data_IF_553096076356
#
_entry.id   IF_553096076356
#
_cell.length_a   1.000
_cell.length_b   1.000
_cell.length_c   1.000
_cell.angle_alpha   90.00
_cell.angle_beta   90.00
_cell.angle_gamma   90.00
#
_symmetry.space_group_name_H-M   'P 1'
#
loop_
_entity.id
_entity.type
_entity.pdbx_description
1 polymer ?
#
# COMPACT_ATOMS: atom_id res chain seq x y z
N UNK A 1 -22.57 -10.32 26.15
CA UNK A 1 -21.26 -9.89 25.14
C UNK A 1 -22.30 -10.76 23.82
N UNK A 2 -22.43 -9.56 22.41
CA UNK A 2 -23.05 -10.31 20.90
C UNK A 2 -22.23 -10.60 20.49
N UNK A 3 -22.48 -12.14 20.10
CA UNK A 3 -21.61 -12.44 19.18
C UNK A 3 -22.66 -12.72 17.97
N UNK A 4 -21.60 -12.62 16.75
CA UNK A 4 -22.22 -12.15 15.44
C UNK A 4 -22.09 -13.74 14.71
N UNK A 5 -22.74 -13.98 13.88
CA UNK A 5 -22.34 -14.97 12.74
C UNK A 5 -21.48 -14.17 11.72
N UNK A 6 -20.38 -14.88 10.72
CA UNK A 6 -19.73 -14.35 9.35
C UNK A 6 -20.44 -13.02 9.07
N UNK A 7 -21.95 -13.97 8.28
CA UNK A 7 -22.71 -13.17 7.83
C UNK A 7 -23.78 -11.82 8.31
N UNK A 8 -23.68 -11.67 10.01
CA UNK A 8 -24.01 -10.94 10.24
C UNK A 8 -23.29 -9.83 10.70
N UNK A 9 -22.02 -10.09 10.80
CA UNK A 9 -20.53 -9.44 10.97
C UNK A 9 -20.43 -8.24 10.07
N UNK A 10 -20.62 -8.89 8.48
CA UNK A 10 -20.46 -8.58 7.41
C UNK A 10 -21.44 -7.33 7.34
N UNK A 11 -22.58 -7.83 7.26
CA UNK A 11 -23.25 -6.58 7.53
C UNK A 11 -23.29 -5.40 8.41
N UNK A 12 -22.66 -5.90 9.74
CA UNK A 12 -22.52 -4.40 10.69
C UNK A 12 -21.31 -3.78 10.28
N UNK A 13 -20.10 -4.46 9.68
CA UNK A 13 -19.01 -3.53 9.47
C UNK A 13 -18.93 -2.62 8.00
N UNK A 14 -19.96 -3.64 6.99
CA UNK A 14 -19.44 -3.39 5.70
C UNK A 14 -18.05 -4.20 4.82
N UNK A 15 -17.48 -4.87 5.66
CA UNK A 15 -16.74 -5.94 5.07
C UNK A 15 -17.21 -6.81 4.74
N UNK A 16 -16.55 -7.45 3.87
CA UNK A 16 -16.97 -8.74 3.34
C UNK A 16 -16.70 -9.81 3.63
N UNK A 17 -17.92 -10.93 3.64
CA UNK A 17 -17.34 -11.95 4.58
C UNK A 17 -16.54 -12.92 3.91
N UNK A 18 -15.70 -12.84 3.14
CA UNK A 18 -14.00 -13.44 3.29
C UNK A 18 -13.11 -12.58 3.49
N UNK A 19 -13.39 -11.67 3.50
CA UNK A 19 -12.59 -10.94 4.27
C UNK A 19 -12.07 -11.06 6.11
N UNK A 20 -13.38 -11.18 6.67
CA UNK A 20 -13.60 -11.35 7.69
C UNK A 20 -13.18 -13.02 7.91
N UNK A 21 -13.90 -13.52 7.00
CA UNK A 21 -12.99 -15.30 6.94
C UNK A 21 -11.37 -15.51 6.96
N UNK A 22 -10.63 -14.70 5.96
CA UNK A 22 -9.63 -14.63 5.94
C UNK A 22 -8.93 -14.29 7.84
N UNK A 23 -9.31 -13.01 8.15
CA UNK A 23 -8.62 -12.45 9.51
C UNK A 23 -9.04 -13.56 10.27
N UNK A 24 -10.31 -14.24 10.77
CA UNK A 24 -9.87 -15.45 11.28
C UNK A 24 -8.99 -16.45 11.07
N UNK A 25 -9.24 -16.85 9.80
CA UNK A 25 -8.15 -18.06 9.72
C UNK A 25 -6.80 -17.26 9.73
N UNK A 26 -6.24 -16.37 9.69
CA UNK A 26 -5.47 -15.74 10.01
C UNK A 26 -4.84 -15.57 11.53
N UNK A 27 -5.74 -15.85 12.00
CA UNK A 27 -5.79 -15.54 13.90
C UNK A 27 -5.87 -13.95 14.28
N UNK A 28 -5.90 -13.05 13.09
CA UNK A 28 -6.06 -11.78 13.64
C UNK A 28 -7.41 -11.23 13.82
N UNK A 29 -8.34 -12.10 14.22
CA UNK A 29 -9.63 -12.02 14.59
C UNK A 29 -9.72 -13.08 15.48
N UNK A 30 -10.44 -12.89 16.78
CA UNK A 30 -11.11 -13.43 17.33
C UNK A 30 -12.30 -14.23 17.41
N UNK A 31 -12.09 -15.49 17.00
CA UNK A 31 -13.69 -16.16 16.35
C UNK A 31 -13.43 -17.82 16.91
N UNK A 32 -15.03 -17.91 17.69
CA UNK A 32 -15.28 -19.41 18.51
C UNK A 32 -16.39 -19.99 17.49
N UNK A 33 -15.97 -21.34 17.46
CA UNK A 33 -17.52 -22.18 16.72
C UNK A 33 -18.50 -22.29 17.82
N UNK A 34 -19.75 -21.96 17.20
CA UNK A 34 -21.00 -21.90 17.94
C UNK A 34 -21.92 -22.41 17.50
N UNK A 35 -22.93 -22.59 18.03
CA UNK A 35 -24.39 -22.84 17.18
C UNK A 35 -25.12 -21.90 17.09
N UNK A 36 -25.56 -21.43 15.82
CA UNK A 36 -26.22 -20.77 15.30
C UNK A 36 -27.83 -20.58 15.86
N UNK A 37 -28.59 -19.60 16.05
CA UNK A 37 -30.22 -19.93 16.22
C UNK A 37 -30.77 -20.78 15.48
N UNK A 38 -30.38 -21.53 14.48
CA UNK A 38 -30.81 -22.61 13.58
C UNK A 38 -30.01 -24.10 13.58
N UNK A 39 -29.60 -24.20 14.91
CA UNK A 39 -29.00 -25.49 15.72
C UNK A 39 -27.51 -25.81 14.80
N UNK A 40 -27.33 -25.06 13.81
CA UNK A 40 -26.24 -25.47 12.35
C UNK A 40 -24.50 -24.51 13.40
N UNK A 41 -23.89 -25.34 12.92
CA UNK A 41 -22.03 -24.72 13.43
C UNK A 41 -21.32 -23.62 12.86
N UNK A 42 -21.36 -22.91 13.59
CA UNK A 42 -20.85 -21.21 12.55
C UNK A 42 -19.87 -20.94 13.43
N UNK A 43 -18.86 -20.55 12.55
CA UNK A 43 -18.08 -19.19 13.37
C UNK A 43 -18.24 -17.75 14.12
N UNK A 44 -18.18 -17.49 14.91
CA UNK A 44 -19.00 -16.70 15.84
C UNK A 44 -17.89 -15.56 16.34
N UNK A 45 -18.05 -14.39 15.33
CA UNK A 45 -16.62 -13.13 16.51
C UNK A 45 -17.59 -12.30 17.30
N UNK A 46 -16.72 -11.90 18.13
CA UNK A 46 -17.07 -11.12 19.01
C UNK A 46 -17.54 -9.47 18.02
N UNK A 47 -18.62 -8.87 19.21
CA UNK A 47 -18.64 -7.80 18.43
C UNK A 47 -17.23 -6.31 18.56
N UNK A 48 -17.27 -6.50 19.73
CA UNK A 48 -16.06 -5.74 20.35
C UNK A 48 -14.70 -5.99 19.70
N UNK A 49 -14.20 -7.33 19.43
CA UNK A 49 -13.31 -7.66 18.87
C UNK A 49 -13.15 -7.46 17.15
N UNK A 50 -14.37 -7.39 17.05
CA UNK A 50 -14.67 -7.26 15.23
C UNK A 50 -14.86 -5.51 15.10
N UNK A 51 -15.16 -4.97 15.81
CA UNK A 51 -15.13 -3.25 15.93
C UNK A 51 -13.73 -2.84 16.16
N UNK A 52 -13.30 -3.24 16.62
CA UNK A 52 -11.59 -2.73 17.26
C UNK A 52 -10.34 -3.27 15.99
N UNK A 53 -10.85 -4.79 15.32
CA UNK A 53 -10.45 -5.22 13.94
C UNK A 53 -10.82 -4.22 13.11
N UNK A 54 -12.17 -3.80 12.71
CA UNK A 54 -12.77 -3.11 11.54
C UNK A 54 -12.00 -1.76 11.31
N UNK A 55 -11.96 -1.12 12.68
CA UNK A 55 -11.40 0.49 12.83
C UNK A 55 -9.85 0.43 12.28
N UNK A 56 -8.97 -0.77 12.81
CA UNK A 56 -7.89 -0.61 12.23
C UNK A 56 -7.48 -1.24 11.06
N UNK A 57 -8.42 -2.25 10.34
CA UNK A 57 -7.88 -2.41 8.96
C UNK A 57 -9.12 -1.52 8.01
N UNK A 58 -9.98 -0.68 8.12
CA UNK A 58 -11.01 0.01 7.55
C UNK A 58 -10.17 1.57 7.59
N UNK A 59 -9.10 2.08 8.74
CA UNK A 59 -8.89 3.10 8.55
C UNK A 59 -7.60 3.44 7.65
N UNK A 60 -6.75 1.92 7.13
CA UNK A 60 -5.90 2.11 5.99
C UNK A 60 -6.72 1.64 4.73
N UNK A 61 -8.26 1.66 5.05
CA UNK A 61 -8.41 0.99 3.71
C UNK A 61 -9.60 2.20 2.86
N UNK A 62 -9.50 3.24 3.44
CA UNK A 62 -10.25 4.28 2.93
C UNK A 62 -9.44 5.28 1.47
N UNK A 63 -8.23 5.02 1.52
CA UNK A 63 -7.52 5.44 0.51
C UNK A 63 -7.56 4.37 -0.54
N UNK A 64 -7.91 3.08 -0.31
CA UNK A 64 -8.05 2.02 -1.55
C UNK A 64 -9.26 1.64 -2.45
N UNK A 65 -10.23 2.22 -2.10
CA UNK A 65 -11.15 1.65 -2.37
C UNK A 65 -11.64 1.95 -3.91
N UNK A 66 -11.41 2.29 -4.77
CA UNK A 66 -11.49 2.53 -6.06
C UNK A 66 -11.32 1.47 -7.17
N UNK A 67 -9.47 0.65 -6.43
CA UNK A 67 -9.12 -0.33 -7.63
C UNK A 67 -9.57 -1.81 -7.43
N UNK A 68 -10.76 -2.08 -6.87
CA UNK A 68 -11.11 -3.77 -6.78
C UNK A 68 -12.15 -4.61 -6.89
N UNK A 69 -13.00 -3.98 -8.03
CA UNK A 69 -14.33 -4.47 -8.06
C UNK A 69 -14.30 -4.82 -9.63
N UNK A 70 -12.90 -5.36 -10.07
CA UNK A 70 -13.31 -6.18 -11.52
C UNK A 70 -11.61 -7.48 -11.42
N UNK A 71 -12.19 -8.55 -10.23
CA UNK A 71 -11.19 -9.50 -10.44
C UNK A 71 -12.47 -10.60 -9.77
N UNK A 72 -13.20 -11.05 -10.32
CA UNK A 72 -13.91 -11.81 -9.47
C UNK A 72 -14.83 -12.68 -10.82
N UNK A 73 -14.30 -13.40 -11.49
CA UNK A 73 -14.67 -14.69 -12.33
C UNK A 73 -13.60 -15.61 -12.77
N UNK A 74 -13.48 -16.62 -11.73
CA UNK A 74 -12.56 -17.65 -12.05
C UNK A 74 -13.55 -18.94 -11.67
N UNK A 75 -13.91 -19.65 -12.83
CA UNK A 75 -14.59 -21.05 -13.11
C UNK A 75 -13.83 -21.89 -14.56
N UNK A 76 -12.63 -22.17 -14.23
CA UNK A 76 -12.56 -24.01 -14.50
C UNK A 76 -13.23 -24.48 -15.26
N UNK A 77 -13.42 -25.16 -16.63
CA UNK A 77 -12.20 -25.67 -16.93
C UNK A 77 -12.46 -26.04 -18.46
N UNK A 78 -10.88 -27.14 -18.95
CA UNK A 78 -10.64 -27.13 -20.53
C UNK A 78 -11.19 -28.40 -20.70
N UNK A 79 -10.72 -28.96 -22.22
CA UNK A 79 -11.45 -30.08 -22.90
C UNK A 79 -12.95 -30.26 -23.16
N UNK A 80 -12.41 -30.08 -24.15
CA UNK A 80 -13.69 -30.46 -25.44
C UNK A 80 -13.13 -30.74 -26.68
N UNK A 81 -12.37 -32.38 -27.07
CA UNK A 81 -12.89 -32.59 -27.84
C UNK A 81 -13.23 -32.28 -29.69
N UNK A 82 -11.90 -32.68 -30.13
CA UNK A 82 -11.75 -32.35 -31.88
C UNK A 82 -13.12 -33.43 -32.17
N UNK A 83 -14.36 -33.05 -32.95
CA UNK A 83 -15.02 -34.07 -33.82
C UNK A 83 -14.83 -33.30 -35.44
N UNK A 84 -13.74 -34.31 -36.55
CA UNK A 84 -13.87 -34.31 -37.47
C UNK A 84 -15.46 -34.06 -38.24
N UNK A 85 -15.74 -33.45 -39.60
CA UNK A 85 -16.00 -34.46 -39.97
C UNK A 85 -14.64 -34.36 -41.68
N UNK A 86 -14.56 -35.31 -42.46
CA UNK A 86 -14.03 -35.57 -43.36
C UNK A 86 -15.30 -36.16 -44.13
N UNK A 87 -14.89 -35.44 -45.57
CA UNK A 87 -15.31 -36.10 -46.85
C UNK A 87 -14.80 -34.71 -47.76
N UNK A 88 -14.07 -35.34 -48.33
CA UNK A 88 -13.27 -36.15 -49.84
C UNK A 88 -14.32 -35.86 -50.68
N UNK A 89 -14.18 -34.96 -51.71
CA UNK A 89 -14.32 -35.78 -53.10
C UNK A 89 -13.43 -34.82 -54.20
N UNK A 90 -12.44 -35.88 -54.26
CA UNK A 90 -11.52 -35.62 -55.28
C UNK A 90 -11.86 -35.37 -56.79
N UNK A 91 -11.99 -34.64 -57.17
CA UNK A 91 -12.32 -34.22 -58.71
C UNK A 91 -11.29 -34.86 -60.11
N UNK A 92 -11.65 -36.38 -60.28
CA UNK A 92 -10.45 -36.47 -61.38
C UNK A 92 -11.55 -36.72 -62.39
N UNK A 93 -10.89 -36.08 -63.23
CA UNK A 93 -11.68 -36.12 -65.14
C UNK A 93 -11.25 -37.35 -65.53
N UNK A 94 -12.15 -37.97 -66.09
CA UNK A 94 -12.15 -38.52 -67.35
C UNK A 94 -12.54 -38.14 -68.37
N UNK A 95 -11.97 -37.69 -69.41
CA UNK A 95 -12.16 -37.47 -71.01
C UNK A 95 -12.16 -38.97 -71.53
N UNK A 96 -14.29 -38.64 -71.93
CA UNK A 96 -14.55 -39.26 -72.46
C UNK A 96 -15.22 -38.57 -73.54
N UNK A 97 -14.52 -38.19 -75.40
CA UNK A 97 -14.97 -38.38 -75.89
C UNK A 97 -15.94 -38.51 -76.24
N UNK A 98 -17.36 -38.41 -76.63
CA UNK A 98 -18.57 -39.17 -77.39
C UNK A 98 -19.65 -38.38 -77.84
N UNK A 99 -20.09 -38.15 -79.22
CA UNK A 99 -20.52 -37.76 -80.60
C UNK A 99 -22.35 -36.86 -80.00
N UNK A 100 -22.48 -35.98 -80.01
CA UNK A 100 -24.15 -36.00 -80.53
C UNK A 100 -25.05 -35.98 -79.44
N UNK A 101 -26.23 -35.06 -79.43
CA UNK A 101 -26.73 -34.42 -80.92
C UNK A 101 -27.28 -33.30 -79.80
N UNK A 102 -27.51 -31.95 -80.23
CA UNK A 102 -28.62 -30.95 -80.24
C UNK A 102 -29.13 -30.98 -79.14
N UNK A 103 -28.86 -31.03 -77.48
CA UNK A 103 -30.48 -30.66 -76.62
C UNK A 103 -30.13 -29.05 -76.44
N UNK A 104 -31.57 -28.89 -76.58
CA UNK A 104 -32.47 -27.69 -75.97
C UNK A 104 -31.56 -26.65 -74.52
N UNK A 105 -31.26 -25.65 -74.52
CA UNK A 105 -30.77 -25.10 -73.88
C UNK A 105 -31.76 -24.55 -72.51
N UNK A 106 -31.91 -25.81 -72.14
CA UNK A 106 -32.29 -26.33 -70.51
C UNK A 106 -32.09 -25.46 -69.95
N UNK A 107 -32.12 -24.31 -69.26
CA UNK A 107 -31.86 -24.01 -67.91
C UNK A 107 -31.20 -24.76 -66.95
N UNK A 108 -30.29 -24.37 -65.97
CA UNK A 108 -30.39 -25.33 -65.05
C UNK A 108 -31.62 -25.56 -64.23
N UNK A 109 -31.39 -26.55 -63.67
CA UNK A 109 -33.06 -27.43 -63.05
C UNK A 109 -33.12 -26.33 -61.90
N UNK A 110 -34.99 -26.04 -61.91
CA UNK A 110 -35.35 -24.73 -60.71
C UNK A 110 -34.63 -25.32 -59.30
N UNK A 111 -34.45 -26.56 -58.97
CA UNK A 111 -33.46 -26.76 -57.52
C UNK A 111 -31.68 -26.47 -57.28
N UNK A 112 -31.18 -26.33 -58.30
CA UNK A 112 -30.26 -25.79 -58.29
C UNK A 112 -30.04 -24.91 -58.10
N UNK A 113 -30.99 -23.92 -58.51
CA UNK A 113 -31.14 -22.32 -58.64
C UNK A 113 -31.86 -22.24 -57.10
N UNK A 114 -32.46 -22.89 -56.76
CA UNK A 114 -32.81 -22.59 -55.29
C UNK A 114 -31.89 -22.51 -54.23
N UNK A 115 -31.05 -23.78 -54.81
CA UNK A 115 -29.92 -24.30 -53.60
C UNK A 115 -28.53 -23.48 -53.50
N UNK A 116 -28.92 -22.58 -54.64
CA UNK A 116 -27.79 -21.38 -55.48
C UNK A 116 -27.88 -19.91 -54.66
N UNK A 117 -29.35 -20.06 -54.21
CA UNK A 117 -29.76 -18.97 -53.95
C UNK A 117 -29.61 -18.74 -52.40
N UNK A 118 -29.75 -20.19 -51.67
CA UNK A 118 -29.99 -20.34 -50.61
C UNK A 118 -28.28 -20.13 -50.03
N UNK A 119 -27.33 -20.53 -50.87
CA UNK A 119 -25.93 -20.44 -50.87
C UNK A 119 -25.66 -18.98 -50.57
N UNK A 120 -26.25 -18.37 -51.61
CA UNK A 120 -25.61 -16.86 -51.18
C UNK A 120 -26.49 -15.98 -49.97
N UNK A 121 -28.13 -16.30 -49.76
CA UNK A 121 -28.07 -15.59 -48.48
C UNK A 121 -27.32 -16.81 -47.01
N UNK A 122 -27.01 -17.65 -46.78
CA UNK A 122 -26.59 -18.09 -46.02
C UNK A 122 -25.13 -17.48 -46.37
N UNK A 123 -24.09 -16.87 -46.85
CA UNK A 123 -23.17 -16.18 -47.25
C UNK A 123 -23.44 -14.79 -46.95
N UNK A 124 -24.08 -14.26 -47.24
CA UNK A 124 -24.71 -12.91 -47.01
C UNK A 124 -24.85 -12.57 -44.88
N UNK A 125 -25.56 -13.72 -44.33
CA UNK A 125 -26.13 -14.18 -43.40
C UNK A 125 -24.39 -13.87 -42.05
N UNK A 126 -23.64 -14.75 -43.20
CA UNK A 126 -22.35 -15.20 -42.56
C UNK A 126 -21.47 -13.84 -42.37
N UNK A 127 -21.54 -13.16 -43.65
CA UNK A 127 -20.84 -11.87 -43.94
C UNK A 127 -21.22 -11.15 -42.67
N UNK A 128 -22.45 -10.93 -42.78
CA UNK A 128 -23.05 -9.63 -41.70
C UNK A 128 -22.37 -9.92 -40.12
N UNK A 129 -22.72 -11.77 -39.68
CA UNK A 129 -22.34 -12.24 -38.58
C UNK A 129 -20.89 -11.62 -38.54
N UNK A 130 -20.13 -11.87 -39.22
CA UNK A 130 -18.30 -11.39 -39.02
C UNK A 130 -18.18 -10.29 -38.95
N UNK A 131 -18.91 -9.37 -39.93
CA UNK A 131 -18.85 -7.87 -39.52
C UNK A 131 -18.97 -7.33 -38.20
N UNK A 132 -19.91 -7.65 -37.66
CA UNK A 132 -20.40 -7.76 -36.42
C UNK A 132 -19.79 -7.77 -35.32
N UNK A 133 -18.53 -8.99 -35.45
CA UNK A 133 -17.83 -9.79 -34.77
C UNK A 133 -16.57 -8.99 -34.91
N UNK A 134 -16.45 -8.26 -35.82
CA UNK A 134 -15.02 -7.82 -36.22
C UNK A 134 -15.49 -6.48 -36.08
N UNK A 135 -16.37 -5.94 -35.59
CA UNK A 135 -16.72 -4.51 -35.15
C UNK A 135 -16.59 -4.45 -33.20
N UNK A 136 -17.00 -5.89 -32.87
CA UNK A 136 -17.00 -6.29 -31.55
C UNK A 136 -15.57 -6.33 -31.06
N UNK A 137 -14.76 -6.89 -32.10
CA UNK A 137 -13.39 -7.48 -31.17
C UNK A 137 -13.13 -5.61 -31.55
N UNK A 138 -12.94 -5.15 -32.61
CA UNK A 138 -12.33 -3.77 -32.55
C UNK A 138 -12.13 -2.24 -30.96
N UNK A 139 -13.65 -2.62 -30.49
CA UNK A 139 -14.24 -2.15 -29.74
C UNK A 139 -13.45 -2.72 -28.40
N UNK A 140 -13.20 -4.04 -28.21
CA UNK A 140 -12.97 -4.48 -27.29
C UNK A 140 -10.91 -4.19 -27.00
N UNK A 141 -10.54 -4.05 -28.12
CA UNK A 141 -9.23 -3.83 -28.36
C UNK A 141 -9.10 -2.31 -27.77
N UNK A 142 -10.06 -1.39 -28.69
CA UNK A 142 -9.89 -0.17 -28.09
C UNK A 142 -10.38 -0.11 -26.73
N UNK A 143 -10.91 -0.33 -25.90
CA UNK A 143 -10.93 -0.02 -24.43
C UNK A 143 -9.78 -1.11 -23.69
N UNK A 144 -9.66 -2.10 -23.93
CA UNK A 144 -8.01 -2.76 -23.51
C UNK A 144 -6.82 -1.60 -23.74
N UNK A 145 -6.64 -1.35 -24.66
CA UNK A 145 -5.64 -0.34 -25.19
C UNK A 145 -5.77 0.95 -24.50
N UNK A 146 -7.13 1.65 -24.10
CA UNK A 146 -6.94 2.76 -22.84
C UNK A 146 -7.19 2.37 -21.70
N UNK A 147 -7.60 1.01 -21.58
CA UNK A 147 -7.33 0.43 -19.96
C UNK A 147 -5.61 0.55 -19.69
N UNK A 148 -5.04 -0.16 -20.58
CA UNK A 148 -3.46 -0.34 -20.18
C UNK A 148 -2.61 1.01 -20.43
N UNK A 149 -3.43 2.29 -21.17
CA UNK A 149 -2.22 2.98 -21.05
C UNK A 149 -3.36 4.19 -19.38
N UNK A 150 -4.28 3.95 -18.99
CA UNK A 150 -4.53 4.46 -17.78
C UNK A 150 -3.99 3.83 -16.98
N UNK A 151 -3.63 2.23 -16.81
CA UNK A 151 -3.03 1.88 -16.08
C UNK A 151 -1.24 2.52 -15.81
N UNK A 152 -1.02 2.59 -16.81
CA UNK A 152 0.44 2.77 -17.29
C UNK A 152 0.50 4.23 -16.69
N UNK A 153 -0.45 5.31 -16.51
CA UNK A 153 -0.56 6.51 -15.99
C UNK A 153 -0.54 6.52 -14.40
N UNK A 154 -1.86 5.79 -13.97
CA UNK A 154 -1.57 5.37 -12.28
C UNK A 154 -0.13 5.13 -11.57
N UNK A 155 0.39 4.03 -12.55
CA UNK A 155 1.69 3.66 -11.99
C UNK A 155 2.77 5.18 -12.20
N UNK A 156 2.92 5.76 -13.08
CA UNK A 156 3.75 6.57 -13.25
C UNK A 156 3.43 7.67 -12.11
N UNK A 157 1.96 7.73 -11.97
CA UNK A 157 1.77 9.01 -10.68
C UNK A 157 2.23 9.11 -9.72
N UNK A 158 2.16 7.35 -9.05
CA UNK A 158 2.08 6.58 -7.87
C UNK A 158 3.46 6.81 -7.65
N UNK A 159 4.89 6.42 -9.01
CA UNK A 159 6.01 6.52 -8.82
C UNK A 159 6.58 8.11 -8.53
N UNK A 160 5.98 8.67 -9.12
CA UNK A 160 6.38 10.31 -9.08
C UNK A 160 6.02 10.39 -7.47
N UNK A 161 4.88 10.41 -6.91
CA UNK A 161 4.54 10.05 -5.45
C UNK A 161 5.45 9.51 -4.45
N UNK A 162 5.41 8.87 -4.80
CA UNK A 162 6.90 7.63 -3.97
C UNK A 162 8.47 8.69 -4.12
N UNK A 163 8.31 8.62 -5.27
CA UNK A 163 9.85 9.58 -5.33
C UNK A 163 10.20 10.75 -4.37
N UNK A 164 8.39 11.54 -4.85
CA UNK A 164 9.02 13.01 -3.88
C UNK A 164 8.85 12.54 -2.35
N UNK A 165 7.90 11.39 -2.10
CA UNK A 165 7.71 11.24 -0.70
C UNK A 165 9.14 10.23 -0.05
N UNK A 166 10.18 9.99 -1.27
CA UNK A 166 11.46 9.89 -0.21
C UNK A 166 12.19 11.03 -0.40
N UNK A 167 12.08 11.99 -1.63
CA UNK A 167 13.13 13.27 -1.43
C UNK A 167 12.59 13.67 0.26
N UNK A 168 11.19 13.99 0.26
CA UNK A 168 10.97 14.80 1.71
C UNK A 168 11.27 13.97 2.49
N UNK A 169 11.43 12.55 2.86
CA UNK A 169 12.57 11.91 4.25
C UNK A 169 13.47 12.42 4.07
N UNK A 170 14.32 12.33 2.87
CA UNK A 170 15.77 12.52 2.86
C UNK A 170 16.07 14.02 3.28
N UNK A 171 15.51 15.18 3.52
CA UNK A 171 15.45 16.47 3.61
C UNK A 171 15.44 16.36 4.87
N UNK A 172 14.00 16.07 5.71
CA UNK A 172 14.02 15.68 6.45
C UNK A 172 15.10 14.86 7.65
N UNK A 173 15.49 14.30 7.11
CA UNK A 173 16.64 13.51 7.98
C UNK A 173 18.11 14.19 7.27
N UNK A 174 18.08 15.49 6.59
CA UNK A 174 18.92 16.12 6.73
C UNK A 174 19.55 17.18 7.83
N UNK A 175 17.94 17.80 7.66
CA UNK A 175 17.93 19.00 8.53
C UNK A 175 17.91 18.31 10.30
N UNK A 176 17.29 16.85 10.16
CA UNK A 176 17.54 16.56 11.72
C UNK A 176 19.36 16.46 11.99
N UNK A 177 19.62 15.89 11.40
CA UNK A 177 21.20 15.94 11.20
C UNK A 177 21.99 16.77 11.36
N UNK A 178 21.06 18.14 10.73
CA UNK A 178 22.00 19.70 10.92
C UNK A 178 21.20 20.32 12.68
N UNK A 179 20.24 20.20 12.60
CA UNK A 179 19.92 20.00 14.19
C UNK A 179 20.26 19.63 15.49
N UNK A 180 21.27 18.28 15.00
CA UNK A 180 21.71 17.48 16.06
C UNK A 180 23.34 17.71 15.85
N UNK A 181 23.35 18.59 15.19
CA UNK A 181 24.74 18.99 14.87
C UNK A 181 24.92 19.97 16.13
N UNK A 182 23.90 21.33 15.79
CA UNK A 182 24.00 22.30 16.47
C UNK A 182 23.23 22.35 17.65
N UNK A 183 23.07 21.61 18.37
CA UNK A 183 22.62 20.95 19.59
C UNK A 183 23.56 20.30 20.56
N UNK A 184 24.73 19.64 19.65
CA UNK A 184 25.70 19.16 20.04
C UNK A 184 26.70 20.26 19.94
N UNK A 185 26.68 21.17 19.06
CA UNK A 185 27.82 22.46 19.23
C UNK A 185 27.43 23.05 20.25
N UNK A 186 25.95 23.74 20.85
CA UNK A 186 25.83 24.51 21.59
C UNK A 186 25.62 23.53 22.69
N UNK A 187 25.43 22.46 23.29
CA UNK A 187 25.81 21.65 24.07
C UNK A 187 27.45 21.65 25.01
N UNK A 188 28.54 21.37 24.11
CA UNK A 188 30.16 21.82 24.20
C UNK A 188 30.14 23.64 24.90
N UNK A 189 29.49 24.15 23.75
CA UNK A 189 29.82 25.57 24.45
C UNK A 189 29.08 25.80 25.88
N UNK A 190 28.12 25.16 26.15
CA UNK A 190 27.75 25.49 27.02
C UNK A 190 28.40 24.71 28.29
N UNK A 191 29.48 23.14 28.16
CA UNK A 191 30.17 22.84 28.93
C UNK A 191 31.34 23.71 29.21
N UNK A 192 31.99 24.36 28.20
CA UNK A 192 32.90 25.23 28.06
C UNK A 192 32.58 26.41 29.11
N UNK A 193 31.58 26.90 28.67
CA UNK A 193 31.24 28.05 29.70
C UNK A 193 31.05 27.99 31.13
N UNK A 194 30.42 26.51 31.34
CA UNK A 194 30.30 26.08 32.82
C UNK A 194 31.81 25.57 33.28
N UNK A 195 33.01 25.06 32.80
CA UNK A 195 33.87 25.41 33.05
C UNK A 195 34.66 25.94 33.84
N UNK A 196 34.36 27.22 32.45
CA UNK A 196 35.11 28.37 32.65
C UNK A 196 34.47 29.42 34.20
N UNK A 197 32.87 29.37 34.05
CA UNK A 197 32.74 29.81 35.39
C UNK A 197 33.07 28.84 36.82
N UNK A 198 33.35 27.76 36.46
CA UNK A 198 33.83 27.38 37.74
C UNK A 198 34.69 27.56 38.10
N UNK A 199 35.98 27.87 37.18
CA UNK A 199 37.40 28.38 37.32
C UNK A 199 37.77 29.68 38.33
N UNK A 200 36.55 30.68 38.00
CA UNK A 200 36.62 31.76 38.02
C UNK A 200 35.22 31.78 39.71
N UNK A 201 34.69 31.18 39.90
CA UNK A 201 33.60 30.68 41.31
C UNK A 201 35.25 30.50 42.12
N UNK A 202 36.63 29.18 41.75
CA UNK A 202 37.16 29.06 42.70
C UNK A 202 38.30 30.50 42.88
N UNK A 203 38.67 30.93 41.73
CA UNK A 203 39.38 32.14 41.95
C UNK A 203 39.09 33.21 42.97
N UNK A 204 37.81 33.50 42.74
CA UNK A 204 36.32 34.24 43.58
C UNK A 204 36.63 33.80 45.00
N UNK A 205 36.64 32.60 44.97
CA UNK A 205 36.65 31.66 46.49
C UNK A 205 38.14 31.78 47.25
N UNK A 206 39.24 31.58 46.43
CA UNK A 206 40.74 32.00 46.87
C UNK A 206 40.91 33.21 47.32
N UNK A 207 40.67 34.43 46.44
CA UNK A 207 40.97 35.89 46.51
C UNK A 207 40.14 35.94 47.93
N UNK A 208 38.83 35.65 48.47
CA UNK A 208 37.92 36.12 49.67
C UNK A 208 38.12 35.52 50.61
N UNK A 209 39.16 34.26 50.53
CA UNK A 209 40.10 33.73 51.89
C UNK A 209 41.22 34.17 52.27
N UNK A 210 42.00 35.08 51.07
CA UNK A 210 43.14 35.44 50.95
C UNK A 210 42.65 37.32 52.26
N UNK A 211 41.55 37.58 51.32
CA UNK A 211 41.16 38.93 52.34
C UNK A 211 40.45 38.46 53.54
N UNK A 212 40.32 37.21 53.78
CA UNK A 212 39.87 37.16 55.29
C UNK A 212 40.93 37.04 56.10
N UNK A 213 41.76 36.36 55.54
CA UNK A 213 43.74 35.62 56.25
C UNK A 213 43.86 37.46 56.54
N UNK A 214 43.91 38.46 55.36
CA UNK A 214 44.37 39.85 55.50
C UNK A 214 43.73 40.45 56.74
N UNK A 215 42.24 40.03 56.43
CA UNK A 215 41.73 41.17 57.71
C UNK A 215 41.92 40.63 58.67
N UNK A 216 42.27 39.02 59.29
CA UNK A 216 42.17 38.80 60.31
C UNK A 216 43.58 39.26 61.03
N UNK A 217 44.53 39.32 60.14
CA UNK A 217 46.17 40.12 59.98
C UNK A 217 45.90 41.10 60.74
N UNK A 218 45.44 42.24 59.83
CA UNK A 218 44.83 43.17 60.49
C UNK A 218 44.11 43.56 61.62
N UNK A 219 43.54 42.76 62.19
CA UNK A 219 42.61 42.80 63.54
C UNK A 219 43.88 42.39 64.98
N UNK A 220 44.49 40.60 64.44
CA UNK A 220 45.70 40.91 65.23
C UNK A 220 46.50 42.03 65.11
N UNK A 221 47.24 42.79 64.21
CA UNK A 221 47.83 43.69 64.41
C UNK A 221 47.15 44.53 65.34
N UNK A 222 46.03 45.38 65.46
CA UNK A 222 45.38 46.54 65.97
C UNK A 222 44.77 45.73 67.46
N UNK A 223 44.86 45.04 68.09
CA UNK A 223 44.59 44.09 69.13
C UNK A 223 46.13 44.40 70.21
N UNK A 224 47.34 43.89 69.25
CA UNK A 224 48.54 43.95 69.59
C UNK A 224 49.27 45.76 69.84
N UNK A 225 48.44 46.48 68.90
CA UNK A 225 49.10 47.86 69.29
C UNK A 225 48.04 48.30 70.32
N UNK A 226 46.56 48.10 70.41
CA UNK A 226 46.22 48.87 71.28
C UNK A 226 46.29 48.07 72.95
N UNK A 227 46.81 47.15 72.48
CA UNK A 227 47.38 46.60 74.29
C UNK A 227 48.28 47.34 75.22
N UNK A 228 47.39 47.99 76.79
CA UNK A 228 48.00 48.97 77.10
C UNK A 228 49.26 48.23 77.34
N UNK A 229 50.35 49.86 77.64
CA UNK A 229 51.59 49.47 78.03
C UNK A 229 52.18 48.56 79.03
N UNK A 230 51.24 48.74 80.03
CA UNK A 230 51.88 47.52 81.35
C UNK A 230 51.53 46.13 81.08
N UNK A 231 50.35 45.63 80.06
CA UNK A 231 50.28 44.39 79.94
C UNK A 231 51.76 44.04 78.66
N UNK A 232 51.84 44.75 77.64
CA UNK A 232 53.42 44.19 77.13
C UNK A 232 54.85 44.29 77.90
N UNK A 233 55.09 44.90 79.37
CA UNK A 233 56.25 44.32 80.08
C UNK A 233 55.91 43.20 80.75
N UNK A 234 54.96 42.38 81.02
CA UNK A 234 55.08 41.12 81.70
C UNK A 234 54.87 39.61 80.64
N UNK A 235 54.63 39.85 79.35
CA UNK A 235 54.84 39.29 78.46
C UNK A 235 55.88 38.22 77.90
N UNK A 236 56.68 38.91 78.19
CA UNK A 236 58.12 38.27 77.59
C UNK A 236 59.01 37.33 78.39
N UNK A 237 58.54 37.02 79.31
CA UNK A 237 59.18 35.79 80.33
C UNK A 237 58.35 34.35 79.97
#
# INVERSE_FOLDING_TARGET
MKRLTLKAASQHTGVSKSKIWRAVNDEQLKAGKGRTSGGQEAWLVRLDDLEQWARQHLADSEEVLEDLETDSEILEEPEVLQSSPGDSDHFQEPFQSNSEPFRAIQGPPVELYMAMMDRVTRSERRSVELEIELKKYRLLLTENAESIVQREAQVKESDAKREEAERLLQEREIEKQKVLSEANETAEKLRLAEEQLAIIRAEAQASNEQLKEARSEIDTWKERRNRPWWKKMFSAG
#
